data_IF_130056895161
#
_entry.id   IF_130056895161
#
_cell.length_a   1.000
_cell.length_b   1.000
_cell.length_c   1.000
_cell.angle_alpha   90.00
_cell.angle_beta   90.00
_cell.angle_gamma   90.00
#
_symmetry.space_group_name_H-M   'P 1'
#
loop_
_entity.id
_entity.type
_entity.pdbx_description
1 polymer ?
#
# COMPACT_ATOMS: atom_id res chain seq x y z
N UNK A 1 21.92 -45.66 -21.41
CA UNK A 1 22.71 -44.69 -20.15
C UNK A 1 22.32 -43.36 -21.11
N UNK A 2 20.65 -42.79 -20.82
CA UNK A 2 20.65 -41.11 -21.49
C UNK A 2 21.64 -40.35 -20.68
N UNK A 3 22.87 -39.48 -20.26
CA UNK A 3 22.35 -38.44 -19.37
C UNK A 3 21.93 -37.39 -19.71
N UNK A 4 21.04 -37.40 -18.40
CA UNK A 4 20.33 -36.39 -18.27
C UNK A 4 21.66 -34.83 -18.35
N UNK A 5 21.05 -33.58 -18.50
CA UNK A 5 21.59 -32.19 -18.52
C UNK A 5 21.68 -32.01 -17.42
N UNK A 6 22.49 -32.11 -16.49
CA UNK A 6 22.68 -31.39 -14.90
C UNK A 6 22.18 -29.85 -15.44
N UNK A 7 20.99 -29.51 -14.46
CA UNK A 7 20.19 -28.30 -14.44
C UNK A 7 21.19 -27.53 -13.24
N UNK A 8 21.93 -26.82 -14.09
CA UNK A 8 23.13 -25.95 -13.04
C UNK A 8 22.54 -24.93 -12.32
N UNK A 9 23.33 -24.52 -11.43
CA UNK A 9 22.34 -23.32 -10.25
C UNK A 9 22.63 -21.64 -10.76
N UNK A 10 23.26 -21.35 -12.12
CA UNK A 10 23.43 -20.04 -12.50
C UNK A 10 22.27 -19.37 -12.89
N UNK A 11 21.07 -19.66 -12.93
CA UNK A 11 20.25 -18.60 -13.19
C UNK A 11 19.97 -17.70 -11.70
N UNK A 12 20.12 -18.41 -10.72
CA UNK A 12 19.55 -17.51 -9.27
C UNK A 12 21.36 -16.35 -9.26
N UNK A 13 21.96 -16.89 -9.85
CA UNK A 13 23.38 -15.91 -9.73
C UNK A 13 23.23 -14.59 -10.95
N UNK A 14 22.06 -14.86 -11.83
CA UNK A 14 21.91 -13.50 -12.24
C UNK A 14 20.44 -12.55 -11.91
N UNK A 15 19.67 -13.55 -11.19
CA UNK A 15 18.70 -12.38 -10.63
C UNK A 15 19.10 -11.95 -9.58
N UNK A 16 19.95 -12.35 -8.61
CA UNK A 16 20.20 -11.76 -7.73
C UNK A 16 20.67 -9.94 -7.76
N UNK A 17 22.01 -9.94 -8.05
CA UNK A 17 22.21 -8.92 -8.78
C UNK A 17 21.59 -7.69 -9.41
N UNK A 18 20.55 -8.46 -10.31
CA UNK A 18 19.40 -7.03 -11.13
C UNK A 18 18.85 -6.96 -9.94
N UNK A 19 18.25 -7.79 -8.65
CA UNK A 19 18.00 -7.16 -7.89
C UNK A 19 18.40 -6.44 -6.74
N UNK A 20 19.83 -7.07 -6.38
CA UNK A 20 20.85 -5.47 -5.55
C UNK A 20 20.76 -4.57 -6.83
N UNK A 21 20.52 -4.63 -7.36
CA UNK A 21 20.92 -3.42 -8.45
C UNK A 21 19.84 -2.91 -8.83
N UNK A 22 18.61 -2.98 -8.54
CA UNK A 22 17.24 -2.05 -8.46
C UNK A 22 17.33 -1.56 -7.15
N UNK A 23 17.78 -2.85 -5.91
CA UNK A 23 17.67 -2.20 -4.64
C UNK A 23 18.63 -0.84 -4.55
N UNK A 24 19.90 -1.51 -4.83
CA UNK A 24 21.15 -0.60 -4.89
C UNK A 24 20.94 1.20 -5.39
N UNK A 25 20.56 1.09 -6.58
CA UNK A 25 20.09 2.48 -7.48
C UNK A 25 19.20 3.06 -7.30
N UNK A 26 17.74 2.31 -6.14
CA UNK A 26 16.42 2.85 -5.71
C UNK A 26 17.56 3.36 -4.19
N UNK A 27 18.22 2.78 -3.01
CA UNK A 27 18.79 2.99 -2.15
C UNK A 27 19.89 3.67 -2.24
N UNK A 28 19.70 4.91 -2.95
CA UNK A 28 20.96 5.61 -2.67
C UNK A 28 21.01 6.49 -1.43
N UNK A 29 21.50 5.88 -0.19
CA UNK A 29 22.21 6.26 1.05
C UNK A 29 22.32 5.66 2.16
N UNK A 30 23.20 5.04 2.60
CA UNK A 30 23.93 4.31 3.78
C UNK A 30 23.59 2.98 3.31
N UNK A 31 25.41 2.44 3.24
CA UNK A 31 25.82 1.29 3.66
C UNK A 31 25.06 0.24 4.54
N UNK A 32 24.66 -0.77 4.91
CA UNK A 32 25.28 -1.50 6.01
C UNK A 32 25.38 -3.21 5.11
N UNK A 33 26.58 -3.02 5.08
CA UNK A 33 27.53 -4.43 4.47
C UNK A 33 26.99 -5.09 6.14
N UNK A 34 26.48 -6.81 6.57
CA UNK A 34 27.51 -7.65 7.43
C UNK A 34 27.27 -9.13 6.37
N UNK A 35 28.21 -9.55 6.28
CA UNK A 35 28.88 -10.95 6.39
C UNK A 35 28.97 -11.15 7.87
N UNK A 36 28.59 -12.11 7.98
CA UNK A 36 29.20 -13.28 9.24
C UNK A 36 28.33 -15.09 9.07
N UNK A 37 29.84 -15.38 8.13
CA UNK A 37 29.63 -16.58 8.11
C UNK A 37 30.10 -17.45 9.59
N UNK A 38 29.35 -17.92 10.13
CA UNK A 38 29.59 -19.45 11.06
C UNK A 38 28.29 -19.92 11.37
N UNK A 39 28.27 -21.32 11.65
CA UNK A 39 27.48 -22.36 12.45
C UNK A 39 26.53 -22.66 12.46
N UNK A 40 26.42 -23.91 11.47
CA UNK A 40 25.23 -24.99 11.46
C UNK A 40 24.03 -25.72 12.62
N UNK A 41 23.36 -25.57 11.95
CA UNK A 41 22.07 -26.50 12.14
C UNK A 41 20.80 -25.94 11.64
N UNK A 42 19.88 -26.84 10.24
CA UNK A 42 18.79 -26.96 10.24
C UNK A 42 17.64 -27.15 11.48
N UNK A 43 16.87 -26.61 11.71
CA UNK A 43 15.26 -27.31 12.48
C UNK A 43 14.58 -26.67 11.42
N UNK A 44 13.90 -27.86 10.88
CA UNK A 44 12.71 -27.31 10.15
C UNK A 44 11.51 -27.29 10.91
N UNK A 45 10.83 -25.89 10.93
CA UNK A 45 9.30 -26.13 11.58
C UNK A 45 9.21 -24.92 10.42
N UNK A 46 7.54 -25.57 9.77
CA UNK A 46 6.40 -25.01 8.49
C UNK A 46 6.34 -24.06 9.37
N UNK A 47 6.90 -23.03 8.58
CA UNK A 47 5.90 -21.24 8.63
C UNK A 47 4.88 -21.28 8.18
N UNK A 48 5.18 -21.77 7.42
CA UNK A 48 3.68 -21.84 6.31
C UNK A 48 1.72 -22.20 7.03
N UNK A 49 2.12 -23.18 8.54
CA UNK A 49 0.93 -23.18 9.22
C UNK A 49 0.69 -21.98 9.93
N UNK A 50 1.46 -21.41 10.64
CA UNK A 50 1.14 -20.61 11.82
C UNK A 50 1.10 -18.91 11.33
N UNK A 51 1.55 -18.74 10.57
CA UNK A 51 0.79 -17.84 10.12
C UNK A 51 -0.42 -17.37 9.06
N UNK A 52 -1.33 -18.17 8.47
CA UNK A 52 -2.13 -18.12 8.48
C UNK A 52 -3.16 -18.29 9.23
N UNK A 53 -2.97 -19.06 10.48
CA UNK A 53 -3.55 -18.87 11.67
C UNK A 53 -3.48 -17.00 12.15
N UNK A 54 -2.53 -16.92 12.16
CA UNK A 54 -2.34 -15.27 12.66
C UNK A 54 -2.90 -13.99 11.76
N UNK A 55 -2.69 -13.81 11.26
CA UNK A 55 -3.46 -13.37 10.17
C UNK A 55 -5.31 -13.08 10.06
N UNK A 56 -5.74 -15.12 10.02
CA UNK A 56 -7.04 -14.81 10.30
C UNK A 56 -7.67 -14.47 11.66
N UNK A 57 -6.86 -14.88 12.63
CA UNK A 57 -7.13 -14.18 14.07
C UNK A 57 -6.99 -12.77 13.88
N UNK A 58 -6.32 -12.32 13.48
CA UNK A 58 -6.15 -10.67 13.75
C UNK A 58 -7.35 -9.78 12.86
N UNK A 59 -7.60 -10.89 11.66
CA UNK A 59 -8.52 -10.39 11.12
C UNK A 59 -10.31 -10.33 11.51
N UNK A 60 -10.32 -11.45 12.28
CA UNK A 60 -11.24 -12.10 13.37
C UNK A 60 -11.42 -11.21 14.39
N UNK A 61 -10.39 -10.55 14.75
CA UNK A 61 -10.22 -9.88 16.22
C UNK A 61 -10.45 -8.37 15.97
N UNK A 62 -10.47 -7.93 14.51
CA UNK A 62 -10.95 -6.71 14.07
C UNK A 62 -12.54 -6.56 13.64
N UNK A 63 -13.03 -7.66 13.49
CA UNK A 63 -14.40 -8.12 13.29
C UNK A 63 -15.36 -8.14 14.81
N UNK A 64 -14.71 -9.14 15.81
CA UNK A 64 -15.59 -8.88 16.85
C UNK A 64 -15.15 -7.86 18.50
N UNK A 65 -14.29 -6.98 17.47
CA UNK A 65 -14.16 -5.57 18.78
C UNK A 65 -15.35 -4.45 17.93
N UNK A 66 -16.11 -4.93 17.66
CA UNK A 66 -17.71 -4.44 17.01
C UNK A 66 -18.49 -4.40 18.70
N UNK A 67 -18.35 -5.39 19.25
CA UNK A 67 -19.25 -4.97 20.42
C UNK A 67 -19.14 -5.10 21.91
N UNK A 68 -18.66 -3.74 22.07
CA UNK A 68 -18.83 -3.15 23.56
C UNK A 68 -19.04 -1.99 23.26
N UNK A 69 -20.52 -1.88 24.06
CA UNK A 69 -21.43 -0.88 24.19
C UNK A 69 -20.54 -0.17 25.53
N UNK A 70 -20.07 1.21 25.22
CA UNK A 70 -20.13 2.11 26.40
C UNK A 70 -20.94 3.43 25.88
N UNK A 71 -21.72 3.59 26.71
CA UNK A 71 -22.97 4.88 26.69
C UNK A 71 -22.45 5.86 27.37
N UNK A 72 -21.92 6.95 26.33
CA UNK A 72 -21.93 8.47 26.99
C UNK A 72 -22.05 9.29 25.86
N UNK A 73 -24.03 9.47 25.77
CA UNK A 73 -24.63 10.12 24.98
C UNK A 73 -24.25 11.72 24.83
N UNK A 74 -24.08 12.35 24.43
CA UNK A 74 -24.24 13.87 24.20
C UNK A 74 -24.80 14.00 22.66
N UNK A 75 -25.57 14.02 22.75
CA UNK A 75 -25.78 14.71 20.85
C UNK A 75 -25.40 16.32 20.88
N UNK A 76 -24.15 16.57 20.31
CA UNK A 76 -24.24 17.57 19.08
C UNK A 76 -23.45 17.49 18.20
N UNK A 77 -23.37 18.19 16.80
CA UNK A 77 -22.30 18.13 16.10
C UNK A 77 -21.94 16.91 15.15
N UNK A 78 -23.24 16.75 14.75
CA UNK A 78 -22.90 15.94 13.32
C UNK A 78 -22.56 17.21 12.06
N UNK A 79 -21.20 17.39 12.13
CA UNK A 79 -20.82 18.01 11.04
C UNK A 79 -21.99 17.51 9.78
N UNK A 80 -22.86 18.46 9.22
CA UNK A 80 -23.47 18.30 8.41
C UNK A 80 -22.74 17.55 6.68
N UNK A 81 -22.29 16.46 6.60
CA UNK A 81 -21.40 15.99 5.45
C UNK A 81 -22.55 16.29 4.51
N UNK A 82 -21.75 16.77 3.66
CA UNK A 82 -22.79 17.18 2.17
C UNK A 82 -22.83 16.18 1.53
N UNK A 83 -23.79 16.30 0.74
CA UNK A 83 -23.92 14.98 -0.68
C UNK A 83 -22.76 15.12 -1.18
N UNK A 84 -21.99 14.05 -1.32
CA UNK A 84 -21.04 13.64 -2.61
C UNK A 84 -22.22 13.32 -3.97
N UNK A 85 -20.89 14.26 -4.69
CA UNK A 85 -21.67 13.65 -6.40
C UNK A 85 -20.99 11.95 -6.57
N UNK A 86 -21.95 11.78 -7.67
CA UNK A 86 -21.61 10.61 -8.38
C UNK A 86 -19.96 10.02 -8.81
N UNK A 87 -19.98 9.06 -8.62
CA UNK A 87 -18.60 8.27 -9.42
C UNK A 87 -18.64 8.71 -10.64
N UNK A 88 -17.81 9.43 -11.50
CA UNK A 88 -17.44 9.46 -12.74
C UNK A 88 -16.32 9.02 -13.37
N UNK A 89 -16.10 8.00 -13.71
CA UNK A 89 -14.89 7.51 -14.53
C UNK A 89 -14.60 7.96 -15.75
N UNK A 90 -15.65 8.67 -16.05
CA UNK A 90 -14.74 9.50 -17.78
C UNK A 90 -14.41 10.92 -17.58
N UNK A 91 -14.82 10.99 -16.76
CA UNK A 91 -14.20 12.67 -16.44
C UNK A 91 -13.13 12.35 -15.15
N UNK A 92 -12.62 11.34 -15.19
CA UNK A 92 -12.11 11.01 -13.64
C UNK A 92 -12.30 11.65 -12.11
N UNK A 93 -13.34 11.49 -12.14
CA UNK A 93 -14.30 12.00 -10.83
C UNK A 93 -14.30 10.85 -9.74
N UNK A 94 -13.95 10.68 -8.38
CA UNK A 94 -13.51 10.04 -7.53
C UNK A 94 -14.51 10.45 -6.41
N UNK A 95 -14.82 10.83 -5.67
CA UNK A 95 -15.12 11.37 -4.55
C UNK A 95 -15.16 10.74 -3.24
N UNK A 96 -14.07 11.42 -2.42
CA UNK A 96 -13.21 10.37 -1.46
C UNK A 96 -13.47 8.90 -1.20
N UNK A 97 -12.73 9.02 -2.32
CA UNK A 97 -12.03 7.23 -3.13
C UNK A 97 -10.69 7.29 -2.85
N UNK A 98 -9.70 5.82 -2.61
CA UNK A 98 -8.84 5.29 -2.49
C UNK A 98 -8.83 4.61 -4.17
N UNK A 99 -7.77 5.48 -4.73
CA UNK A 99 -7.48 4.98 -6.53
C UNK A 99 -6.65 4.42 -6.77
N UNK A 100 -6.19 3.70 -7.42
CA UNK A 100 -4.97 2.60 -7.76
C UNK A 100 -4.60 2.20 -9.28
N UNK A 101 -3.69 2.37 -9.73
CA UNK A 101 -2.99 2.17 -11.61
C UNK A 101 -2.23 1.24 -11.42
N UNK A 102 -2.04 0.24 -12.16
CA UNK A 102 -0.52 -0.47 -11.92
C UNK A 102 0.64 0.20 -12.71
N UNK A 103 1.59 -0.14 -12.01
CA UNK A 103 2.93 1.07 -11.65
C UNK A 103 3.45 0.21 -13.18
N UNK A 104 3.89 1.25 -14.25
CA UNK A 104 4.43 0.95 -14.99
C UNK A 104 5.66 0.02 -14.79
N UNK A 105 5.90 -1.18 -15.72
CA UNK A 105 7.28 -1.68 -15.74
C UNK A 105 7.49 -2.79 -14.47
N UNK A 106 6.96 -2.49 -13.36
CA UNK A 106 7.17 -3.15 -11.96
C UNK A 106 5.89 -3.93 -12.36
N UNK A 107 4.62 -3.88 -12.42
CA UNK A 107 3.17 -4.09 -12.21
C UNK A 107 3.50 -5.51 -13.71
N UNK A 108 4.38 -5.60 -14.67
CA UNK A 108 4.83 -6.90 -15.29
C UNK A 108 5.35 -7.97 -14.78
N UNK A 109 6.40 -7.21 -13.78
CA UNK A 109 6.69 -8.64 -12.60
C UNK A 109 5.90 -9.37 -11.20
N UNK A 110 5.23 -7.87 -10.97
CA UNK A 110 4.34 -8.13 -9.67
C UNK A 110 2.96 -7.11 -10.05
N UNK A 111 2.06 -8.06 -10.25
CA UNK A 111 0.69 -7.27 -11.24
C UNK A 111 -0.44 -6.50 -10.19
N UNK A 112 0.37 -7.00 -8.71
CA UNK A 112 -0.56 -6.38 -7.48
C UNK A 112 -0.01 -5.09 -6.94
N UNK A 113 1.44 -4.66 -7.23
CA UNK A 113 1.90 -3.50 -7.12
C UNK A 113 0.99 -2.33 -8.08
N UNK A 114 1.39 -1.76 -7.36
CA UNK A 114 0.71 -0.66 -8.54
C UNK A 114 0.50 0.87 -7.34
N UNK A 115 0.13 2.20 -8.05
CA UNK A 115 0.44 3.18 -7.41
C UNK A 115 -0.62 3.70 -7.27
N UNK A 116 -1.09 4.31 -5.90
CA UNK A 116 -1.99 4.96 -5.08
C UNK A 116 -2.20 6.31 -4.96
N UNK A 117 -3.74 6.85 -4.73
CA UNK A 117 -4.24 8.41 -4.89
C UNK A 117 -5.31 8.32 -3.45
N UNK A 118 -5.47 9.45 -3.10
CA UNK A 118 -6.63 9.48 -2.44
C UNK A 118 -7.42 10.82 -2.67
N UNK A 119 -8.64 10.55 -3.27
CA UNK A 119 -9.51 12.15 -3.38
C UNK A 119 -10.04 12.36 -2.88
N UNK A 120 -10.21 13.83 -2.75
CA UNK A 120 -11.16 14.81 -2.03
C UNK A 120 -12.44 14.77 -2.11
N UNK A 121 -13.27 15.53 -1.38
CA UNK A 121 -14.99 15.27 -1.72
C UNK A 121 -15.30 15.54 -2.89
N UNK A 122 -14.54 16.68 -3.75
CA UNK A 122 -14.99 16.97 -4.96
C UNK A 122 -14.52 15.68 -6.31
N UNK A 123 -14.02 14.90 -6.14
CA UNK A 123 -13.54 13.62 -6.72
C UNK A 123 -11.59 13.96 -7.31
N UNK A 124 -11.34 14.96 -7.00
CA UNK A 124 -10.11 15.46 -7.39
C UNK A 124 -8.88 14.57 -6.77
N UNK A 125 -8.22 13.70 -7.73
CA UNK A 125 -7.07 12.70 -7.29
C UNK A 125 -6.00 13.55 -7.02
N UNK A 126 -5.78 13.16 -5.41
CA UNK A 126 -4.13 13.44 -5.27
C UNK A 126 -3.17 12.32 -4.64
N UNK A 127 -1.82 11.99 -5.17
CA UNK A 127 -1.17 11.56 -5.30
C UNK A 127 0.42 11.59 -5.11
N UNK A 128 1.39 11.18 -4.35
CA UNK A 128 2.30 11.38 -4.19
C UNK A 128 3.11 10.24 -5.38
N UNK A 129 4.03 11.26 -6.29
CA UNK A 129 4.61 10.75 -7.89
C UNK A 129 5.96 10.72 -7.62
N UNK A 130 6.30 11.82 -6.60
CA UNK A 130 8.11 12.36 -7.00
C UNK A 130 8.35 12.94 -5.78
N UNK A 131 9.95 12.83 -5.82
CA UNK A 131 10.55 13.92 -4.54
C UNK A 131 9.88 15.30 -4.63
N UNK A 132 9.57 15.71 -3.00
CA UNK A 132 8.84 17.03 -3.35
C UNK A 132 7.70 17.81 -4.24
N UNK A 133 6.98 16.70 -4.70
CA UNK A 133 6.18 16.49 -5.43
C UNK A 133 4.66 15.89 -5.26
N UNK A 134 3.98 16.59 -4.69
CA UNK A 134 2.47 15.70 -4.37
C UNK A 134 1.48 16.49 -5.92
N UNK A 135 0.72 15.65 -6.43
CA UNK A 135 -0.25 15.47 -7.99
C UNK A 135 -1.81 16.08 -7.42
N UNK A 136 -1.99 16.87 -8.13
CA UNK A 136 -3.45 17.33 -7.93
C UNK A 136 -3.46 17.06 -9.54
N UNK A 137 -5.17 16.62 -9.37
CA UNK A 137 -5.97 16.35 -10.40
C UNK A 137 -5.50 15.83 -11.76
N UNK A 138 -3.97 15.36 -11.32
CA UNK A 138 -3.14 14.52 -12.86
C UNK A 138 -2.72 12.98 -12.27
N UNK A 139 -3.43 12.30 -12.41
CA UNK A 139 -3.27 10.74 -11.50
C UNK A 139 -2.06 10.35 -12.55
N UNK A 140 -1.05 9.93 -11.65
CA UNK A 140 0.62 9.65 -11.99
C UNK A 140 0.49 8.08 -12.62
N UNK A 141 1.30 8.00 -13.98
CA UNK A 141 1.27 6.60 -14.27
C UNK A 141 -0.44 5.65 -15.31
N UNK A 142 -1.03 6.92 -15.25
CA UNK A 142 -2.35 6.79 -16.05
C UNK A 142 -3.49 6.64 -15.50
N UNK A 143 -4.66 5.90 -16.44
CA UNK A 143 -6.47 6.47 -15.60
C UNK A 143 -6.38 5.19 -14.44
N UNK A 144 -6.59 5.64 -13.26
CA UNK A 144 -7.66 4.75 -12.71
C UNK A 144 -8.17 3.28 -13.19
N UNK A 145 -7.23 2.00 -12.50
CA UNK A 145 -7.91 1.11 -13.02
C UNK A 145 -8.84 0.89 -11.52
N UNK A 146 -8.56 0.63 -10.37
CA UNK A 146 -9.24 0.45 -9.58
C UNK A 146 -9.60 1.88 -8.35
N UNK A 147 -11.04 1.63 -7.42
CA UNK A 147 -11.13 2.66 -6.58
C UNK A 147 -11.87 2.26 -5.56
N UNK A 148 -11.48 2.63 -4.48
CA UNK A 148 -12.86 2.22 -2.91
C UNK A 148 -13.15 3.82 -2.66
N UNK A 149 -14.66 3.58 -2.23
CA UNK A 149 -15.03 5.03 -1.80
C UNK A 149 -14.82 4.43 -0.72
N UNK A 150 -14.22 5.58 0.25
CA UNK A 150 -14.36 5.52 1.85
C UNK A 150 -15.54 6.53 2.21
N UNK A 151 -15.98 6.29 3.48
CA UNK A 151 -17.15 6.19 4.45
C UNK A 151 -16.30 7.05 4.97
N UNK A 152 -16.93 8.53 4.85
CA UNK A 152 -16.00 9.44 6.37
C UNK A 152 -16.45 9.88 6.95
N UNK A 153 -18.01 8.81 7.43
CA UNK A 153 -18.76 9.05 8.53
C UNK A 153 -17.97 7.87 9.87
N UNK A 154 -16.81 6.86 9.13
CA UNK A 154 -15.57 5.96 9.59
C UNK A 154 -14.59 7.63 9.97
N UNK A 155 -14.58 8.99 9.60
CA UNK A 155 -13.54 9.50 10.36
C UNK A 155 -13.88 10.15 11.35
N UNK A 156 -12.88 10.51 11.77
CA UNK A 156 -12.93 11.65 13.19
C UNK A 156 -12.23 13.13 12.90
N UNK A 157 -13.36 14.00 12.81
CA UNK A 157 -13.14 15.28 12.10
C UNK A 157 -13.44 16.46 13.76
N UNK A 158 -12.90 16.47 14.75
CA UNK A 158 -13.64 17.29 15.60
C UNK A 158 -12.76 18.76 15.38
N UNK A 159 -13.93 19.54 16.45
CA UNK A 159 -13.91 20.83 16.31
C UNK A 159 -12.45 21.38 17.32
N UNK A 160 -12.55 20.79 18.27
CA UNK A 160 -11.98 20.50 19.78
C UNK A 160 -11.31 19.30 20.53
N UNK A 161 -10.61 19.29 21.56
CA UNK A 161 -10.52 18.15 22.18
C UNK A 161 -11.57 17.21 22.50
N UNK A 162 -12.63 17.91 23.06
CA UNK A 162 -14.06 17.36 23.30
C UNK A 162 -14.86 16.36 22.22
N UNK A 163 -15.19 16.94 21.17
CA UNK A 163 -15.97 16.42 19.94
C UNK A 163 -15.02 15.21 19.07
N UNK A 164 -14.04 14.97 19.88
CA UNK A 164 -13.14 13.40 18.96
C UNK A 164 -13.99 12.33 19.52
N UNK A 165 -14.21 12.18 18.30
CA UNK A 165 -15.28 10.75 18.31
C UNK A 165 -14.27 9.17 18.10
N UNK A 166 -12.94 9.26 18.11
CA UNK A 166 -12.09 8.03 18.27
C UNK A 166 -11.40 7.58 19.39
N UNK A 167 -11.19 7.10 19.59
CA UNK A 167 -10.38 5.78 21.04
C UNK A 167 -9.67 7.05 21.61
N UNK A 168 -8.89 7.50 20.60
CA UNK A 168 -6.76 8.04 20.49
C UNK A 168 -7.66 9.45 20.74
N UNK A 169 -8.35 10.49 20.91
CA UNK A 169 -8.64 11.85 21.15
C UNK A 169 -7.21 12.67 21.15
N UNK A 170 -6.21 12.08 22.26
CA UNK A 170 -5.27 12.95 22.56
C UNK A 170 -3.96 13.18 21.95
N UNK A 171 -3.56 11.84 21.53
CA UNK A 171 -2.83 11.63 20.44
C UNK A 171 -3.04 11.71 19.03
N UNK A 172 -4.18 11.94 18.79
CA UNK A 172 -4.91 12.82 17.48
C UNK A 172 -5.04 14.13 17.55
N UNK A 173 -5.45 14.57 18.74
CA UNK A 173 -5.05 16.08 18.64
C UNK A 173 -3.33 16.67 18.30
N UNK A 174 -2.74 15.69 19.00
CA UNK A 174 -1.05 15.97 18.74
C UNK A 174 -0.49 16.14 17.81
N UNK A 175 -0.91 14.97 16.77
CA UNK A 175 -0.67 15.41 15.54
C UNK A 175 -1.42 16.27 14.29
N UNK A 176 -2.22 17.04 14.83
CA UNK A 176 -3.09 17.73 14.07
C UNK A 176 -4.60 17.31 13.44
N UNK A 177 -5.24 17.95 14.70
CA UNK A 177 -6.71 17.20 14.04
C UNK A 177 -7.03 18.31 12.94
N UNK A 178 -7.51 17.37 11.36
CA UNK A 178 -8.22 17.74 9.98
C UNK A 178 -9.83 18.08 10.69
N UNK A 179 -9.89 18.77 10.54
CA UNK A 179 -11.44 18.93 10.23
C UNK A 179 -12.56 19.28 9.16
N UNK A 180 -11.82 18.51 8.48
CA UNK A 180 -12.55 18.43 7.41
C UNK A 180 -11.76 17.21 6.49
N UNK A 181 -12.86 16.37 5.72
CA UNK A 181 -12.08 15.20 4.75
C UNK A 181 -10.56 15.82 3.87
N UNK A 182 -10.73 16.82 3.13
CA UNK A 182 -10.15 17.67 2.28
C UNK A 182 -8.85 18.11 2.73
N UNK A 183 -9.16 19.33 4.16
CA UNK A 183 -8.16 19.69 5.35
C UNK A 183 -7.14 18.50 5.74
N UNK A 184 -7.81 17.55 5.82
CA UNK A 184 -6.59 15.94 6.54
C UNK A 184 -5.74 16.02 5.25
N UNK A 185 -6.08 15.74 4.03
CA UNK A 185 -5.66 15.15 2.77
C UNK A 185 -4.23 16.59 2.68
N UNK A 186 -5.38 18.13 2.82
CA UNK A 186 -4.13 19.46 2.63
C UNK A 186 -2.69 19.13 3.20
N UNK A 187 -3.34 19.01 4.85
CA UNK A 187 -2.18 18.85 6.20
C UNK A 187 -1.22 17.39 5.84
N UNK A 188 -1.74 16.65 4.82
CA UNK A 188 -0.91 15.44 4.77
C UNK A 188 0.23 16.00 3.10
N UNK A 189 -0.54 16.29 2.28
CA UNK A 189 -0.08 17.18 1.32
C UNK A 189 1.22 18.07 1.87
N UNK A 190 1.16 19.08 2.36
CA UNK A 190 1.86 19.46 3.21
C UNK A 190 3.08 19.02 3.68
N UNK A 191 2.88 18.03 4.41
CA UNK A 191 3.89 16.86 5.42
C UNK A 191 5.18 16.52 4.27
N UNK A 192 4.17 16.07 3.06
CA UNK A 192 4.98 15.50 1.87
C UNK A 192 5.95 16.29 0.58
N UNK A 193 5.63 17.57 0.83
CA UNK A 193 6.07 18.71 -0.25
C UNK A 193 7.49 18.42 0.10
N UNK A 194 8.18 17.99 1.04
CA UNK A 194 9.65 17.82 1.38
C UNK A 194 10.62 16.84 1.78
N UNK A 195 9.72 15.93 1.33
CA UNK A 195 9.85 14.50 1.60
C UNK A 195 10.38 13.83 -0.20
N UNK A 196 11.60 13.10 0.04
CA UNK A 196 12.27 12.07 -1.21
C UNK A 196 11.22 11.16 -1.15
N UNK A 197 10.68 11.25 -2.87
CA UNK A 197 9.93 9.92 -2.94
C UNK A 197 11.51 8.57 -3.07
N UNK A 198 10.74 7.45 -2.75
CA UNK A 198 11.16 6.09 -2.77
C UNK A 198 10.03 5.31 -2.95
N UNK A 199 10.24 4.20 -3.88
CA UNK A 199 9.22 3.65 -4.09
C UNK A 199 9.51 1.91 -2.85
N UNK A 200 10.20 2.00 -2.36
CA UNK A 200 10.41 0.89 -0.84
C UNK A 200 10.17 1.47 0.08
N UNK A 201 10.32 2.94 0.18
CA UNK A 201 9.86 3.14 1.63
C UNK A 201 9.18 4.17 2.00
N UNK A 202 9.42 5.33 0.81
CA UNK A 202 8.68 6.75 1.14
C UNK A 202 8.14 6.88 0.07
N UNK A 203 6.57 5.77 -0.20
CA UNK A 203 5.90 6.03 -1.15
C UNK A 203 4.38 6.87 -1.73
N UNK A 204 3.94 7.03 -2.29
CA UNK A 204 2.58 6.68 -2.77
C UNK A 204 1.49 6.04 -1.35
N UNK A 205 1.85 4.69 -0.97
CA UNK A 205 1.30 4.44 -0.38
C UNK A 205 1.24 4.73 1.08
N UNK A 206 2.41 5.14 1.90
CA UNK A 206 3.03 5.96 3.06
C UNK A 206 1.86 7.31 3.09
N UNK A 207 2.08 7.93 1.46
CA UNK A 207 1.04 9.53 1.78
C UNK A 207 0.10 8.94 2.01
N UNK A 208 -1.16 7.93 1.49
CA UNK A 208 -2.37 7.84 1.95
C UNK A 208 -2.30 6.97 3.18
N UNK A 209 -1.65 6.69 3.56
CA UNK A 209 -2.01 5.71 5.17
C UNK A 209 -1.26 7.07 6.05
N UNK A 210 -0.65 8.27 6.04
CA UNK A 210 -0.24 9.09 7.02
C UNK A 210 -1.96 10.22 6.26
N UNK A 211 -2.73 10.41 5.32
CA UNK A 211 -3.98 11.24 5.04
C UNK A 211 -5.07 10.37 6.23
N UNK A 212 -5.02 8.76 5.81
CA UNK A 212 -6.08 8.26 6.71
C UNK A 212 -5.77 8.54 8.48
N UNK A 213 -4.46 8.56 8.48
CA UNK A 213 -3.97 8.97 10.09
C UNK A 213 -4.38 10.02 10.33
N UNK A 214 -4.38 10.68 9.51
CA UNK A 214 -4.84 12.38 10.08
C UNK A 214 -5.98 12.21 10.27
N UNK A 215 -7.00 11.49 9.98
CA UNK A 215 -8.64 11.77 9.88
C UNK A 215 -9.15 10.47 11.18
N UNK A 216 -8.10 9.79 11.59
CA UNK A 216 -8.20 8.54 12.05
C UNK A 216 -9.55 7.35 11.82
N UNK A 217 -9.41 7.54 10.57
CA UNK A 217 -10.25 6.55 9.69
C UNK A 217 -10.44 5.09 10.43
N UNK A 218 -11.66 4.59 10.70
CA UNK A 218 -11.61 3.60 11.20
C UNK A 218 -11.78 3.60 12.75
N UNK A 219 -11.57 4.87 13.19
CA UNK A 219 -10.99 4.79 14.27
C UNK A 219 -9.61 4.61 14.64
N UNK A 220 -8.75 4.19 13.64
CA UNK A 220 -7.32 4.06 13.56
C UNK A 220 -6.23 5.22 13.55
N UNK A 221 -5.51 5.08 13.97
CA UNK A 221 -3.99 6.08 13.53
C UNK A 221 -3.22 5.12 13.16
N UNK A 222 -2.79 4.17 13.06
CA UNK A 222 -1.92 2.66 12.88
C UNK A 222 -2.01 2.45 11.19
N UNK A 223 -2.95 3.33 10.56
CA UNK A 223 -2.42 2.70 8.92
C UNK A 223 -1.07 3.22 8.48
N UNK A 224 -1.02 1.95 7.67
CA UNK A 224 0.70 1.63 6.83
C UNK A 224 0.30 1.50 5.45
N UNK A 225 1.28 1.14 4.96
CA UNK A 225 1.65 1.33 3.61
C UNK A 225 1.15 -0.19 3.17
N UNK A 226 1.22 -1.13 3.92
CA UNK A 226 0.85 -2.65 3.65
C UNK A 226 -0.66 -3.11 4.13
N UNK A 227 -1.20 -2.10 4.91
CA UNK A 227 -2.78 -2.02 5.08
C UNK A 227 -3.35 -0.99 3.61
N UNK A 228 -2.77 -0.28 3.45
CA UNK A 228 -2.94 0.66 2.20
C UNK A 228 -3.45 -0.14 0.90
N UNK A 229 -2.06 -1.05 0.74
CA UNK A 229 -2.06 -2.18 -0.30
C UNK A 229 -2.81 -3.15 0.00
N UNK A 230 -3.30 -4.17 0.77
CA UNK A 230 -4.39 -5.00 1.40
C UNK A 230 -5.61 -4.15 0.87
N UNK A 231 -5.66 -2.90 1.51
CA UNK A 231 -7.60 -2.32 1.05
C UNK A 231 -7.98 -2.29 0.15
N UNK A 232 -6.71 -1.98 -1.21
CA UNK A 232 -6.90 -1.85 -2.04
C UNK A 232 -6.92 -3.03 -3.02
N UNK A 233 -6.07 -3.96 -2.56
CA UNK A 233 -5.98 -5.52 -3.42
C UNK A 233 -7.64 -6.03 -2.72
N UNK A 234 -8.14 -6.11 -1.77
CA UNK A 234 -9.01 -6.97 -1.35
C UNK A 234 -10.53 -5.85 -1.60
N UNK A 235 -10.42 -4.93 -1.15
CA UNK A 235 -11.65 -4.13 -1.62
C UNK A 235 -11.93 -3.40 -2.82
N UNK A 236 -10.77 -3.33 -3.59
CA UNK A 236 -11.00 -2.29 -4.82
C UNK A 236 -11.74 -2.77 -5.84
N UNK A 237 -12.96 -1.70 -6.60
CA UNK A 237 -13.49 -2.20 -7.26
C UNK A 237 -12.70 -2.14 -8.69
N UNK A 238 -13.16 -2.61 -9.85
CA UNK A 238 -12.57 -2.22 -11.07
C UNK A 238 -13.30 -1.28 -11.97
N UNK A 239 -12.76 -0.29 -12.77
CA UNK A 239 -13.22 0.59 -13.25
C UNK A 239 -14.25 0.09 -14.08
N UNK A 240 -13.57 -0.38 -15.23
CA UNK A 240 -14.08 -1.37 -16.25
C UNK A 240 -13.91 -2.88 -16.94
N UNK A 241 -14.11 -3.55 -17.73
CA UNK A 241 -13.31 -4.39 -18.03
C UNK A 241 -12.11 -4.22 -18.81
N UNK A 242 -11.93 -3.03 -19.52
CA UNK A 242 -10.48 -2.63 -20.17
C UNK A 242 -9.49 -2.23 -18.92
N UNK A 243 -9.59 -1.51 -17.79
CA UNK A 243 -8.80 -1.39 -16.63
C UNK A 243 -8.44 -3.08 -16.36
N UNK A 244 -9.01 -3.89 -15.99
CA UNK A 244 -8.35 -5.34 -15.71
C UNK A 244 -7.44 -5.51 -17.06
N UNK A 245 -7.56 -5.45 -18.35
CA UNK A 245 -7.40 -6.06 -19.37
C UNK A 245 -5.92 -5.00 -19.58
N UNK A 246 -6.03 -3.91 -18.98
CA UNK A 246 -4.95 -3.39 -19.29
C UNK A 246 -3.80 -3.36 -18.10
N UNK A 247 -4.43 -3.26 -16.66
CA UNK A 247 -3.26 -4.20 -15.77
C UNK A 247 -3.06 -5.39 -15.88
N UNK A 248 -3.37 -6.68 -16.53
CA UNK A 248 -2.97 -8.07 -16.46
C UNK A 248 -2.24 -8.47 -17.78
N UNK A 249 -2.80 -7.61 -18.60
CA UNK A 249 -1.74 -7.72 -19.80
C UNK A 249 -0.35 -7.99 -20.31
N UNK A 250 0.44 -7.11 -19.99
CA UNK A 250 1.84 -6.86 -20.16
C UNK A 250 2.03 -8.06 -19.39
N UNK A 251 1.96 -8.40 -17.38
CA UNK A 251 2.39 -9.45 -16.83
C UNK A 251 2.28 -10.26 -17.87
N UNK A 252 0.84 -10.20 -18.37
CA UNK A 252 0.33 -12.05 -19.32
C UNK A 252 1.60 -11.99 -20.21
N UNK A 253 1.58 -11.30 -21.09
CA UNK A 253 2.73 -11.32 -22.19
C UNK A 253 4.21 -11.63 -21.87
N UNK A 254 4.59 -10.82 -19.92
CA UNK A 254 5.62 -11.26 -20.18
C UNK A 254 6.35 -13.15 -19.18
N UNK A 255 5.01 -12.85 -18.81
CA UNK A 255 4.54 -14.67 -18.15
C UNK A 255 5.45 -15.76 -19.57
N UNK A 256 4.07 -15.27 -20.28
CA UNK A 256 4.28 -16.30 -21.71
C UNK A 256 5.82 -16.40 -22.54
N UNK A 257 6.04 -14.97 -22.67
CA UNK A 257 7.64 -14.59 -23.50
C UNK A 257 8.78 -15.65 -22.21
N UNK A 258 8.91 -15.05 -20.81
CA UNK A 258 9.62 -16.01 -20.25
C UNK A 258 9.56 -17.17 -19.70
N UNK A 259 8.44 -17.86 -19.99
CA UNK A 259 8.17 -19.45 -19.79
C UNK A 259 8.64 -20.00 -21.38
N UNK A 260 8.14 -19.15 -22.67
CA UNK A 260 8.64 -19.84 -23.47
C UNK A 260 9.82 -19.72 -23.83
N UNK A 261 10.74 -19.12 -23.65
CA UNK A 261 12.59 -18.45 -23.77
C UNK A 261 13.56 -19.58 -22.71
N UNK A 262 12.43 -19.07 -21.27
CA UNK A 262 13.30 -19.87 -20.20
C UNK A 262 12.61 -21.68 -19.20
N UNK A 263 11.74 -21.02 -20.13
CA UNK A 263 10.48 -22.54 -19.08
C UNK A 263 10.19 -22.24 -17.70
N UNK A 264 9.83 -23.15 -16.88
CA UNK A 264 9.54 -23.37 -15.63
C UNK A 264 10.34 -22.86 -14.69
N UNK A 265 12.03 -22.41 -14.76
CA UNK A 265 12.40 -21.74 -13.79
C UNK A 265 12.08 -19.90 -13.96
N UNK A 266 11.46 -19.95 -14.95
CA UNK A 266 11.22 -18.42 -15.20
C UNK A 266 9.84 -18.12 -14.18
N UNK A 267 9.29 -19.23 -13.56
CA UNK A 267 8.26 -19.03 -12.94
C UNK A 267 8.55 -19.41 -11.13
N UNK A 268 9.54 -19.51 -11.28
CA UNK A 268 9.76 -20.23 -9.44
C UNK A 268 10.96 -18.81 -9.38
N UNK A 269 11.66 -17.79 -10.58
CA UNK A 269 12.50 -16.76 -10.15
C UNK A 269 11.51 -15.72 -9.74
N UNK A 270 10.03 -15.64 -10.70
CA UNK A 270 9.41 -14.33 -10.36
C UNK A 270 8.58 -14.85 -9.00
N UNK A 271 8.29 -16.25 -8.41
CA UNK A 271 7.26 -16.15 -7.60
C UNK A 271 8.62 -15.88 -6.33
N UNK A 272 9.84 -16.28 -6.38
CA UNK A 272 10.55 -16.29 -4.95
C UNK A 272 11.11 -14.22 -5.45
N UNK A 273 11.10 -13.88 -6.45
CA UNK A 273 11.10 -12.62 -6.38
C UNK A 273 9.71 -11.49 -5.82
N UNK A 274 8.67 -11.88 -6.22
CA UNK A 274 7.63 -11.76 -5.64
C UNK A 274 7.64 -11.68 -3.96
N UNK A 275 7.76 -12.82 -3.63
CA UNK A 275 8.26 -13.42 -1.95
C UNK A 275 8.75 -12.58 -1.19
N UNK A 276 10.00 -12.12 -2.07
CA UNK A 276 11.32 -11.42 -1.77
C UNK A 276 10.56 -9.69 -1.40
N UNK A 277 9.96 -8.91 -2.57
CA UNK A 277 9.08 -7.92 -2.41
C UNK A 277 8.21 -7.71 -1.12
N UNK A 278 7.54 -8.72 -0.98
CA UNK A 278 6.26 -8.82 0.27
C UNK A 278 7.10 -9.16 1.23
N UNK A 279 7.89 -9.68 1.25
CA UNK A 279 8.88 -10.04 2.47
C UNK A 279 9.62 -8.63 3.08
N UNK A 280 10.19 -8.01 2.22
CA UNK A 280 10.91 -6.96 2.72
C UNK A 280 9.33 -5.61 3.00
N UNK A 281 8.31 -5.46 2.13
CA UNK A 281 7.62 -4.60 2.69
C UNK A 281 6.83 -4.86 3.66
N UNK A 282 7.10 -6.42 4.54
CA UNK A 282 6.49 -6.83 5.89
C UNK A 282 7.37 -6.77 6.86
N UNK A 283 8.51 -6.95 6.50
CA UNK A 283 9.88 -6.85 7.71
C UNK A 283 10.29 -5.22 7.96
N UNK A 284 10.28 -4.30 6.81
CA UNK A 284 10.11 -3.04 6.91
C UNK A 284 9.36 -2.24 7.64
N UNK A 285 7.80 -2.74 7.60
CA UNK A 285 7.12 -2.07 8.15
C UNK A 285 6.99 -2.52 9.56
N UNK A 286 7.17 -3.70 9.79
CA UNK A 286 6.51 -4.38 11.19
C UNK A 286 7.97 -4.31 12.28
N UNK A 287 9.09 -4.48 11.43
CA UNK A 287 10.04 -4.47 12.61
C UNK A 287 11.55 -3.90 12.11
N UNK A 288 11.14 -2.72 11.68
CA UNK A 288 11.97 -1.44 10.94
C UNK A 288 10.96 -0.13 10.48
N UNK A 289 10.59 -0.03 11.54
CA UNK A 289 9.42 1.48 11.99
C UNK A 289 10.48 2.46 11.69
N UNK A 290 11.95 2.47 11.78
CA UNK A 290 12.20 4.22 11.97
C UNK A 290 13.22 3.86 10.56
N UNK A 291 12.85 2.56 9.38
CA UNK A 291 13.41 3.06 7.90
C UNK A 291 12.42 3.32 6.95
N UNK A 292 11.25 3.30 7.29
CA UNK A 292 9.73 3.65 6.87
C UNK A 292 8.86 4.46 6.99
N UNK A 293 9.27 4.94 7.89
CA UNK A 293 8.90 6.18 8.23
C UNK A 293 9.18 7.54 7.63
N UNK A 294 8.37 8.14 6.51
CA UNK A 294 7.69 9.19 6.28
C UNK A 294 7.21 10.14 7.21
#
# INVERSE_FOLDING_TARGET
>A
MFLVPSSSPQLLIIFFPLMLQFISRTCSSSLILFAIQRGGKWVTSSIAGVFVDTLTMKLVTLAQKCDVEDSFGTKDDKHDLWPLDDIDPTKSRFPCCLVWTPLPVVSWLAPFIGHVGLCMEDGTVVDFSGSNFVNVDDFAYGAVARYIQLDRKQCCFPSNLVSHTCKHRYKHAERGTAISWDDAIHSSRRHFEHKSYNLFTCNCHSFVAICLNHMSYGGSMDWNMVNVAALVLFKGRWVDFMAVVRSFLPFTLMVCFGVSFVGWPFLFGLLMFCLLLVAWFLVGTYCLKNLLEC
#
